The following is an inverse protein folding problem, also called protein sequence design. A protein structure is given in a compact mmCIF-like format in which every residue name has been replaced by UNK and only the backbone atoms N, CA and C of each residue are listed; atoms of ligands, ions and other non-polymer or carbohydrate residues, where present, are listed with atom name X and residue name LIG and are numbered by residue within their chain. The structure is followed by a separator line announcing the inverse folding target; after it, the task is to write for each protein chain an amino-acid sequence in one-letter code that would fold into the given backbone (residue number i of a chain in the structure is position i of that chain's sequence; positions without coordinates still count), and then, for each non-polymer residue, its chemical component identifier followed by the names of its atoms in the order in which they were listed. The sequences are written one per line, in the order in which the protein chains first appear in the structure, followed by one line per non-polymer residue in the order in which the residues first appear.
data_IF_325211745824
#
_entry.id   IF_325211745824
#
_cell.length_a   1.000
_cell.length_b   1.000
_cell.length_c   1.000
_cell.angle_alpha   90.00
_cell.angle_beta   90.00
_cell.angle_gamma   90.00
#
_symmetry.space_group_name_H-M   'P 1'
#
loop_
_entity.id
_entity.type
_entity.pdbx_description
1 polymer ?
#
# COMPACT_ATOMS: atom_id res chain seq x y z
N UNK A 1 8.32 -19.15 18.20
CA UNK A 1 7.42 -18.30 18.09
C UNK A 1 7.71 -17.25 16.79
N UNK A 2 7.41 -17.31 15.43
CA UNK A 2 7.34 -16.29 14.39
C UNK A 2 6.54 -15.75 14.38
N UNK A 3 6.71 -14.35 15.18
CA UNK A 3 5.82 -13.49 15.19
C UNK A 3 5.89 -12.90 13.55
N UNK A 4 5.06 -12.94 12.51
CA UNK A 4 5.35 -12.81 11.58
C UNK A 4 5.21 -10.80 11.15
N UNK A 5 6.57 -10.74 10.67
CA UNK A 5 7.14 -8.97 10.58
C UNK A 5 5.87 -8.37 10.08
N UNK A 6 4.89 -9.13 9.43
CA UNK A 6 4.02 -8.18 8.06
C UNK A 6 2.68 -8.21 8.60
N UNK A 7 2.00 -9.04 10.09
CA UNK A 7 0.81 -8.06 10.99
C UNK A 7 1.06 -6.69 11.63
N UNK A 8 2.35 -6.59 11.54
CA UNK A 8 2.80 -5.05 12.13
C UNK A 8 2.56 -4.39 11.30
N UNK A 9 2.18 -4.52 9.87
CA UNK A 9 2.18 -3.76 8.77
C UNK A 9 0.34 -3.20 9.10
N UNK A 10 -0.53 -4.20 9.83
CA UNK A 10 -2.13 -4.17 9.86
C UNK A 10 -2.04 -2.06 10.86
N UNK A 11 -3.03 -1.58 10.18
CA UNK A 11 -3.44 -0.04 10.50
C UNK A 11 -2.24 1.17 9.68
N UNK A 12 -1.36 0.33 9.10
CA UNK A 12 -0.29 1.31 7.90
C UNK A 12 -0.33 1.68 7.00
N UNK A 13 -0.27 2.71 6.17
CA UNK A 13 -0.53 3.10 4.75
C UNK A 13 0.56 2.36 3.73
N UNK A 14 -0.24 2.03 2.50
CA UNK A 14 0.26 1.71 1.52
C UNK A 14 0.68 2.76 0.52
N UNK A 15 1.01 2.51 -0.40
CA UNK A 15 0.89 3.45 -2.03
C UNK A 15 1.28 2.11 -2.46
N UNK A 16 0.38 1.86 -3.68
CA UNK A 16 1.19 1.05 -4.98
C UNK A 16 1.07 1.44 -6.63
N UNK A 17 2.43 0.75 -6.74
CA UNK A 17 2.64 1.86 -7.70
C UNK A 17 2.76 0.61 -9.34
N UNK A 18 2.48 1.41 -10.47
CA UNK A 18 2.04 0.30 -11.60
C UNK A 18 3.63 0.25 -12.31
N UNK A 19 3.42 -0.37 -13.57
CA UNK A 19 4.67 -0.89 -13.96
C UNK A 19 5.40 0.28 -14.51
N UNK A 20 4.67 1.48 -14.91
CA UNK A 20 5.43 2.54 -15.57
C UNK A 20 5.95 3.43 -14.56
N UNK A 21 5.82 2.80 -13.04
CA UNK A 21 6.46 3.32 -12.10
C UNK A 21 5.56 4.53 -11.45
N UNK A 22 4.22 4.95 -12.18
CA UNK A 22 3.91 5.90 -11.40
C UNK A 22 2.60 5.04 -10.18
N UNK A 23 2.47 6.14 -9.24
CA UNK A 23 1.47 5.78 -7.96
C UNK A 23 0.13 5.30 -8.47
N UNK A 24 -0.31 4.15 -8.35
CA UNK A 24 -1.90 4.13 -9.08
C UNK A 24 -2.93 4.10 -7.70
N UNK A 25 -2.90 4.09 -6.42
CA UNK A 25 -3.66 3.63 -5.96
C UNK A 25 -3.13 4.38 -4.06
N UNK A 26 -3.02 4.59 -2.98
CA UNK A 26 -3.21 4.22 -1.95
C UNK A 26 -3.87 3.95 -0.82
N UNK A 27 -3.20 3.11 0.00
CA UNK A 27 -4.54 2.68 1.07
C UNK A 27 -4.33 2.36 2.38
N UNK A 28 -4.86 1.70 3.15
CA UNK A 28 -4.79 1.25 4.85
C UNK A 28 -4.82 -0.23 4.74
N UNK A 29 -3.68 -0.60 5.48
CA UNK A 29 -3.49 -2.05 5.34
C UNK A 29 -4.80 -2.79 6.11
N UNK A 30 -5.40 -3.35 5.97
CA UNK A 30 -6.39 -4.54 6.85
C UNK A 30 -6.20 -5.05 7.62
N UNK A 31 -5.34 -6.34 6.30
CA UNK A 31 -4.76 -7.60 6.39
C UNK A 31 -3.86 -8.05 5.63
N UNK A 32 -2.88 -9.15 5.88
CA UNK A 32 -1.84 -9.63 4.91
C UNK A 32 -2.20 -11.24 5.26
N UNK A 33 -2.42 -11.46 3.82
CA UNK A 33 -2.01 -13.47 3.87
C UNK A 33 -1.27 -14.17 4.75
N UNK A 34 -1.64 -15.12 4.68
CA UNK A 34 -0.40 -15.88 5.67
C UNK A 34 0.79 -15.99 5.03
N UNK A 35 1.10 -15.68 3.74
CA UNK A 35 2.52 -16.43 3.09
C UNK A 35 3.32 -15.01 2.59
N UNK A 36 2.69 -13.67 3.41
CA UNK A 36 3.13 -12.35 3.44
C UNK A 36 3.21 -11.55 1.52
N UNK A 37 2.61 -12.09 0.65
CA UNK A 37 2.41 -12.18 -0.53
C UNK A 37 2.05 -11.28 -0.85
N UNK A 38 0.17 -11.16 -0.08
CA UNK A 38 -0.32 -10.15 -0.50
C UNK A 38 -1.15 -9.45 0.79
N UNK A 39 -0.90 -8.57 0.18
CA UNK A 39 -1.65 -7.13 1.27
C UNK A 39 -3.02 -6.61 0.98
N UNK A 40 -3.70 -6.39 1.80
CA UNK A 40 -5.29 -6.21 1.42
C UNK A 40 -5.34 -4.53 2.42
N UNK A 41 -5.86 -3.84 1.32
CA UNK A 41 -6.16 -2.33 2.12
C UNK A 41 -7.10 -1.76 1.57
N UNK A 42 -7.49 -0.91 2.42
CA UNK A 42 -9.17 0.21 2.00
C UNK A 42 -8.20 1.22 1.04
N UNK A 43 -8.64 1.38 -0.27
CA UNK A 43 -8.19 2.27 -1.26
C UNK A 43 -8.47 3.29 -0.76
N UNK A 44 -8.06 4.78 -0.49
CA UNK A 44 -7.67 6.08 0.00
C UNK A 44 -8.65 6.57 -0.83
N UNK A 45 -9.02 6.53 -2.37
CA UNK A 45 -9.48 6.95 -3.28
C UNK A 45 -10.44 6.60 -3.59
N UNK A 46 -11.21 5.11 -3.66
CA UNK A 46 -12.12 4.62 -4.16
C UNK A 46 -13.21 4.01 -2.90
N UNK A 47 -12.37 4.12 -1.98
CA UNK A 47 -12.66 3.03 -0.66
C UNK A 47 -12.99 1.71 -0.82
N UNK A 48 -12.69 1.09 -1.79
CA UNK A 48 -12.78 -0.21 -2.06
C UNK A 48 -11.92 -1.06 -1.52
N UNK A 49 -11.92 -2.34 -1.23
CA UNK A 49 -10.97 -3.19 -0.52
C UNK A 49 -10.05 -3.66 -1.61
N UNK A 50 -8.86 -3.83 -1.74
CA UNK A 50 -8.27 -4.08 -2.90
C UNK A 50 -7.07 -5.20 -2.40
N UNK A 51 -6.85 -6.47 -3.28
CA UNK A 51 -5.39 -6.80 -2.45
C UNK A 51 -4.24 -6.62 -3.66
N UNK A 52 -2.92 -6.04 -3.06
CA UNK A 52 -1.84 -6.02 -3.88
C UNK A 52 -0.70 -6.73 -3.36
N UNK A 53 -0.17 -7.13 -4.48
CA UNK A 53 1.09 -7.98 -4.55
C UNK A 53 2.69 -7.20 -3.73
N UNK A 54 2.73 -7.68 -2.66
CA UNK A 54 3.95 -7.21 -1.86
C UNK A 54 4.63 -6.39 -2.76
N UNK A 55 5.85 -6.70 -4.03
CA UNK A 55 6.39 -6.20 -4.95
C UNK A 55 6.39 -4.91 -5.04
N UNK A 56 5.13 -4.32 -5.58
CA UNK A 56 4.99 -2.95 -5.67
C UNK A 56 4.44 -2.12 -5.14
N UNK A 57 4.80 -2.13 -3.15
CA UNK A 57 3.66 -1.57 -2.84
C UNK A 57 5.23 -0.97 -1.80
N UNK A 58 4.55 0.37 -1.42
CA UNK A 58 5.32 1.08 -0.07
C UNK A 58 5.26 1.25 0.86
N UNK A 59 5.32 1.34 2.05
CA UNK A 59 5.15 1.13 3.59
C UNK A 59 5.07 2.68 3.91
N UNK A 60 4.24 3.03 5.10
CA UNK A 60 4.23 4.43 5.36
C UNK A 60 3.20 3.94 6.70
N UNK A 61 3.95 5.16 7.58
CA UNK A 61 2.92 4.98 9.15
C UNK A 61 2.17 5.81 8.84
N UNK A 62 1.72 6.73 8.12
CA UNK A 62 0.78 7.80 8.34
C UNK A 62 0.14 8.12 6.86
N UNK A 63 -1.45 7.86 7.21
CA UNK A 63 -2.53 8.40 5.54
C UNK A 63 -1.68 9.49 5.27
N UNK A 64 -0.92 10.62 6.11
CA UNK A 64 -1.02 11.86 5.12
C UNK A 64 0.67 11.35 4.41
N UNK A 65 1.21 11.10 4.49
CA UNK A 65 3.20 10.71 4.17
C UNK A 65 2.03 9.88 2.61
N UNK A 66 2.11 8.69 2.95
CA UNK A 66 0.76 7.83 2.22
C UNK A 66 0.36 8.84 0.64
N UNK A 67 -0.66 9.33 1.61
CA UNK A 67 -1.48 10.54 0.46
C UNK A 67 0.05 11.57 -0.02
N UNK A 68 0.82 12.14 0.42
CA UNK A 68 1.89 12.66 -0.01
C UNK A 68 2.34 12.07 -1.36
N UNK A 69 3.09 10.81 -0.89
CA UNK A 69 4.17 9.61 -1.92
C UNK A 69 2.78 9.63 -3.16
N UNK A 70 1.63 9.20 -3.28
CA UNK A 70 1.14 9.40 -3.99
C UNK A 70 1.20 10.33 -5.00
N UNK A 71 0.40 11.25 -4.34
CA UNK A 71 0.30 13.04 -5.03
C UNK A 71 1.64 13.05 -5.94
N UNK A 72 2.95 13.16 -5.01
CA UNK A 72 3.91 13.28 -6.21
C UNK A 72 4.34 12.26 -7.54
N UNK A 73 3.82 11.43 -7.04
CA UNK A 73 3.79 10.26 -8.03
C UNK A 73 3.07 9.86 -9.18
N UNK A 74 1.96 10.07 -9.04
CA UNK A 74 0.47 10.08 -9.84
C UNK A 74 0.83 10.36 -11.40
N UNK A 75 1.23 11.66 -11.14
CA UNK A 75 1.59 12.98 -12.10
C UNK A 75 2.86 12.83 -12.64
N UNK A 76 3.93 12.08 -12.20
CA UNK A 76 5.35 12.33 -12.38
C UNK A 76 5.22 12.26 -14.16
N UNK A 77 4.98 12.96 -14.71
CA UNK A 77 5.17 12.77 -16.25
C UNK A 77 6.68 12.88 -16.27
N UNK A 78 6.89 12.63 -17.80
CA UNK A 78 8.13 12.47 -18.41
C UNK A 78 9.19 14.12 -18.41
#
# INVERSE_FOLDING_TARGET
MIQKLTQDLVGKWLVNYGASGFAVCYGEIISVNEKDEIINAIDGISKEKRGFGRHNVFFFETKKEAKKEYEEYQFAEE
#
